data_IF_510711778109
#
_entry.id   IF_510711778109
#
_cell.length_a   1.000
_cell.length_b   1.000
_cell.length_c   1.000
_cell.angle_alpha   90.00
_cell.angle_beta   90.00
_cell.angle_gamma   90.00
#
_symmetry.space_group_name_H-M   'P 1'
#
loop_
_entity.id
_entity.type
_entity.pdbx_description
1 polymer ?
#
# COMPACT_ATOMS: atom_id res chain seq x y z
N UNK A 1 10.06 -7.13 16.01
CA UNK A 1 9.26 -6.45 15.74
C UNK A 1 8.25 -5.16 16.66
N UNK A 2 7.95 -5.92 18.04
CA UNK A 2 7.56 -5.58 19.12
C UNK A 2 8.72 -4.27 19.18
N UNK A 3 9.64 -4.59 19.95
CA UNK A 3 10.45 -3.53 20.47
C UNK A 3 10.82 -2.18 19.61
N UNK A 4 10.52 -1.93 18.29
CA UNK A 4 10.97 -0.98 17.37
C UNK A 4 9.39 -0.34 17.63
N UNK A 5 7.96 -0.62 18.00
CA UNK A 5 6.98 -0.37 18.10
C UNK A 5 6.73 0.20 19.16
N UNK A 6 7.68 0.13 20.07
CA UNK A 6 8.03 0.42 21.83
C UNK A 6 8.45 1.56 21.50
N UNK A 7 9.75 1.72 20.92
CA UNK A 7 10.54 2.88 20.74
C UNK A 7 10.11 4.01 20.41
N UNK A 8 8.99 4.08 19.11
CA UNK A 8 8.76 5.03 18.36
C UNK A 8 7.12 4.86 18.22
N UNK A 9 6.29 4.76 19.12
CA UNK A 9 4.89 4.82 18.76
C UNK A 9 4.30 5.92 17.83
N UNK A 10 4.43 6.97 17.70
CA UNK A 10 4.09 7.80 17.51
C UNK A 10 4.71 8.30 16.12
N UNK A 11 5.39 7.77 15.30
CA UNK A 11 5.77 7.82 14.18
C UNK A 11 4.96 6.59 12.99
N UNK A 12 4.94 5.75 13.85
CA UNK A 12 3.83 4.45 13.42
C UNK A 12 2.36 4.87 13.17
N UNK A 13 2.20 5.48 14.29
CA UNK A 13 0.47 6.12 14.07
C UNK A 13 0.14 7.36 12.79
N UNK A 14 1.36 7.80 13.12
CA UNK A 14 1.26 9.14 11.63
C UNK A 14 1.59 7.84 10.23
N UNK A 15 2.50 7.13 10.39
CA UNK A 15 2.20 6.19 8.83
C UNK A 15 0.94 6.06 8.86
N UNK A 16 0.33 5.47 9.79
CA UNK A 16 -0.96 4.14 9.53
C UNK A 16 -1.86 5.34 9.19
N UNK A 17 -1.96 6.21 9.92
CA UNK A 17 -3.28 7.53 9.49
C UNK A 17 -3.20 8.28 7.97
N UNK A 18 -1.94 8.25 7.72
CA UNK A 18 -1.75 8.71 6.69
C UNK A 18 -1.74 7.97 5.59
N UNK A 19 -1.48 6.29 5.53
CA UNK A 19 -1.89 5.16 4.34
C UNK A 19 -3.42 5.32 4.39
N UNK A 20 -4.16 5.14 5.45
CA UNK A 20 -5.80 5.24 5.67
C UNK A 20 -6.12 6.40 5.27
N UNK A 21 -5.91 7.51 5.32
CA UNK A 21 -5.94 8.84 4.56
C UNK A 21 -5.72 8.50 2.91
N UNK A 22 -4.96 8.03 2.61
CA UNK A 22 -4.76 8.12 1.05
C UNK A 22 -5.63 6.74 0.72
N UNK A 23 -5.43 5.78 1.07
CA UNK A 23 -6.71 4.75 0.55
C UNK A 23 -7.95 5.48 0.99
N UNK A 24 -8.68 6.18 1.75
CA UNK A 24 -9.72 7.23 1.40
C UNK A 24 -9.61 8.34 0.31
N UNK A 25 -8.91 8.74 -0.19
CA UNK A 25 -8.79 9.86 -1.31
C UNK A 25 -8.82 9.26 -2.30
N UNK A 26 -7.82 7.65 -2.14
CA UNK A 26 -7.94 6.57 -4.08
C UNK A 26 -9.60 6.68 -3.97
N UNK A 27 -10.72 6.53 -3.37
CA UNK A 27 -12.14 5.71 -2.95
C UNK A 27 -12.33 4.49 -2.49
N UNK A 28 -11.04 4.05 -1.83
CA UNK A 28 -11.66 2.60 -1.80
C UNK A 28 -12.05 2.52 0.07
N UNK A 29 -12.67 1.10 0.55
CA UNK A 29 -13.17 1.26 1.36
C UNK A 29 -12.87 -0.29 2.01
N UNK A 30 -12.26 -1.36 1.21
CA UNK A 30 -12.08 -2.61 1.75
C UNK A 30 -10.35 -3.07 1.12
N UNK A 31 -9.91 -3.97 2.35
CA UNK A 31 -8.61 -3.82 2.05
C UNK A 31 -8.14 -5.42 1.84
N UNK A 32 -7.32 -6.27 0.85
CA UNK A 32 -6.19 -5.59 0.20
C UNK A 32 -6.35 -4.04 -0.89
N UNK A 33 -6.27 -2.93 -0.72
CA UNK A 33 -6.09 -2.53 -1.99
C UNK A 33 -4.86 -1.78 -2.24
N UNK A 34 -4.81 -1.46 -3.56
CA UNK A 34 -3.89 -1.15 -3.87
C UNK A 34 -3.88 -0.22 -5.63
N UNK A 35 -3.31 1.17 -5.25
CA UNK A 35 -3.38 1.93 -6.46
C UNK A 35 -1.90 2.08 -6.57
N UNK A 36 -1.78 2.46 -8.40
CA UNK A 36 -0.57 2.52 -8.91
C UNK A 36 -0.69 3.40 -9.78
N UNK A 37 -0.28 4.94 -10.12
CA UNK A 37 -0.67 5.74 -10.56
C UNK A 37 -2.30 6.19 -11.01
N UNK A 38 -2.96 6.09 -10.23
CA UNK A 38 -4.28 6.07 -10.22
C UNK A 38 -5.07 4.95 -10.73
N UNK A 39 -4.35 3.84 -11.22
CA UNK A 39 -5.04 2.82 -11.60
C UNK A 39 -5.27 1.46 -10.60
N UNK A 40 -6.36 1.14 -9.98
CA UNK A 40 -6.62 0.40 -8.60
C UNK A 40 -6.75 -1.56 -8.54
N UNK A 41 -6.17 -1.99 -7.91
CA UNK A 41 -6.08 -3.46 -7.81
C UNK A 41 -6.65 -3.87 -6.34
N UNK A 42 -7.92 -4.47 -7.08
CA UNK A 42 -8.40 -5.13 -5.31
C UNK A 42 -8.32 -6.65 -5.36
N UNK A 43 -7.87 -6.81 -3.90
CA UNK A 43 -7.95 -8.27 -3.97
C UNK A 43 -6.72 -8.63 -4.33
N UNK A 44 -6.17 -9.70 -2.76
CA UNK A 44 -4.65 -10.68 -2.65
C UNK A 44 -4.65 -11.39 -4.10
N UNK A 45 -5.71 -11.68 -4.78
CA UNK A 45 -5.92 -12.28 -6.32
C UNK A 45 -5.17 -11.01 -6.81
N UNK A 46 -5.11 -9.65 -7.09
CA UNK A 46 -4.56 -8.82 -7.81
C UNK A 46 -3.54 -8.44 -8.10
N UNK A 47 -2.15 -9.19 -7.17
CA UNK A 47 -0.90 -8.89 -6.73
C UNK A 47 0.01 -9.35 -8.17
N UNK A 48 -0.25 -10.54 -8.71
CA UNK A 48 0.29 -11.03 -9.91
C UNK A 48 0.25 -9.99 -11.03
N UNK A 49 -1.08 -9.34 -11.55
CA UNK A 49 -1.40 -8.26 -12.25
C UNK A 49 -0.92 -6.97 -11.90
N UNK A 50 -0.49 -6.44 -10.63
CA UNK A 50 -0.07 -5.27 -10.34
C UNK A 50 1.90 -5.43 -10.60
N UNK A 51 1.98 -6.33 -9.85
CA UNK A 51 3.51 -7.10 -10.58
C UNK A 51 3.52 -6.87 -12.66
N UNK A 52 2.90 -7.29 -12.91
CA UNK A 52 3.10 -7.05 -14.25
C UNK A 52 3.12 -5.43 -14.56
N UNK A 53 2.07 -4.57 -14.00
CA UNK A 53 1.91 -3.52 -14.29
C UNK A 53 3.64 -2.80 -13.73
N UNK A 54 4.02 -3.09 -12.75
CA UNK A 54 5.01 -2.71 -12.54
C UNK A 54 6.20 -2.62 -13.35
N UNK A 55 6.19 -3.94 -13.44
CA UNK A 55 7.73 -4.45 -14.84
C UNK A 55 7.13 -3.83 -16.23
N UNK A 56 6.01 -3.87 -16.34
CA UNK A 56 6.05 -2.70 -17.96
C UNK A 56 6.33 -1.21 -17.43
N UNK A 57 6.51 -0.56 -16.35
CA UNK A 57 7.17 0.45 -15.57
C UNK A 57 8.80 0.48 -15.60
N UNK A 58 9.34 -0.92 -15.40
CA UNK A 58 10.27 -0.53 -15.38
C UNK A 58 10.71 -1.00 -13.75
N UNK A 59 10.14 -1.05 -13.05
CA UNK A 59 9.58 -1.17 -11.65
C UNK A 59 9.78 -2.80 -10.90
N UNK A 60 10.66 -3.42 -11.38
CA UNK A 60 10.55 -5.06 -10.69
C UNK A 60 11.59 -4.86 -9.80
N UNK A 61 11.52 -5.57 -8.86
CA UNK A 61 12.41 -5.90 -7.49
C UNK A 61 13.47 -6.59 -8.21
N UNK A 62 14.39 -6.91 -7.81
CA UNK A 62 15.73 -7.10 -8.11
C UNK A 62 15.47 -9.03 -7.36
#
# INVERSE_FOLDING_TARGET
MDRRITEQPDDYDREITANESALTEAGHWEVPTLVFRSEPFFGQDRLEDLKWRLAQQGLVPE
#
